data_IF_524034638442
#
_entry.id   IF_524034638442
#
_cell.length_a   1.000
_cell.length_b   1.000
_cell.length_c   1.000
_cell.angle_alpha   90.00
_cell.angle_beta   90.00
_cell.angle_gamma   90.00
#
_symmetry.space_group_name_H-M   'P 1'
#
loop_
_entity.id
_entity.type
_entity.pdbx_description
1 polymer ?
#
# COMPACT_ATOMS: atom_id res chain seq x y z
N UNK A 1 63.60 -13.35 43.98
CA UNK A 1 62.48 -14.29 43.08
C UNK A 1 60.79 -13.99 43.40
N UNK A 2 59.94 -12.88 42.79
CA UNK A 2 59.04 -13.02 42.12
C UNK A 2 58.55 -12.48 40.66
N UNK A 3 58.17 -13.51 39.95
CA UNK A 3 57.41 -13.51 38.57
C UNK A 3 55.82 -13.13 38.75
N UNK A 4 55.81 -12.11 37.83
CA UNK A 4 54.34 -11.83 37.84
C UNK A 4 53.82 -12.02 36.73
N UNK A 5 52.89 -12.80 37.16
CA UNK A 5 51.64 -13.61 36.79
C UNK A 5 50.79 -12.62 35.88
N UNK A 6 50.85 -12.57 34.44
CA UNK A 6 50.12 -11.51 33.83
C UNK A 6 49.81 -11.90 32.05
N UNK A 7 50.31 -13.04 31.87
CA UNK A 7 49.89 -13.56 30.63
C UNK A 7 48.21 -14.63 30.08
N UNK A 8 47.85 -14.67 30.91
CA UNK A 8 46.60 -15.85 30.94
C UNK A 8 45.40 -14.96 30.59
N UNK A 9 45.01 -13.76 31.09
CA UNK A 9 43.94 -13.12 30.77
C UNK A 9 43.75 -12.63 29.30
N UNK A 10 44.63 -11.99 28.23
CA UNK A 10 44.74 -11.31 27.18
C UNK A 10 44.54 -12.65 26.02
N UNK A 11 44.53 -14.16 26.53
CA UNK A 11 44.50 -15.13 25.49
C UNK A 11 43.02 -15.26 25.50
N UNK A 12 42.28 -15.39 26.80
CA UNK A 12 40.94 -15.10 26.73
C UNK A 12 40.26 -14.07 26.49
N UNK A 13 40.36 -13.00 26.10
CA UNK A 13 40.03 -11.87 25.41
C UNK A 13 40.12 -12.61 23.80
N UNK A 14 41.22 -12.72 23.58
CA UNK A 14 41.49 -12.85 21.93
C UNK A 14 40.38 -14.46 21.31
N UNK A 15 40.15 -14.91 22.43
CA UNK A 15 39.25 -16.13 21.70
C UNK A 15 37.77 -15.62 21.97
N UNK A 16 37.30 -15.08 22.26
CA UNK A 16 35.95 -14.66 22.38
C UNK A 16 35.73 -13.46 21.26
N UNK A 17 36.51 -12.46 20.83
CA UNK A 17 36.67 -11.52 19.97
C UNK A 17 36.48 -12.50 18.56
N UNK A 18 37.20 -13.33 18.61
CA UNK A 18 37.59 -14.78 17.19
C UNK A 18 35.91 -15.11 16.43
N UNK A 19 35.00 -14.95 18.27
CA UNK A 19 33.65 -15.91 17.84
C UNK A 19 32.31 -14.99 17.13
N UNK A 20 33.01 -13.77 16.81
CA UNK A 20 32.04 -12.49 16.70
C UNK A 20 32.49 -12.27 14.98
N UNK A 21 33.07 -12.91 14.29
CA UNK A 21 33.51 -12.48 12.77
C UNK A 21 33.57 -13.52 12.11
N UNK A 22 33.06 -14.69 12.30
CA UNK A 22 32.46 -15.80 11.30
C UNK A 22 30.96 -15.44 10.74
N UNK A 23 30.91 -14.80 9.28
CA UNK A 23 29.79 -15.31 9.25
C UNK A 23 29.07 -16.86 8.92
N UNK A 24 28.98 -17.20 10.35
CA UNK A 24 27.69 -18.50 9.73
C UNK A 24 27.02 -18.72 8.39
N UNK A 25 27.86 -19.33 7.62
CA UNK A 25 26.53 -19.48 6.47
C UNK A 25 25.09 -20.14 6.94
N UNK A 26 24.34 -19.24 7.58
CA UNK A 26 23.19 -19.35 7.83
C UNK A 26 22.56 -19.14 6.58
N UNK A 27 22.28 -20.36 5.98
CA UNK A 27 21.34 -20.55 4.96
C UNK A 27 19.97 -19.81 5.33
N UNK A 28 20.37 -18.60 4.37
CA UNK A 28 18.76 -18.11 4.24
C UNK A 28 17.62 -19.20 3.57
N UNK A 29 17.27 -19.59 5.18
CA UNK A 29 15.91 -19.64 4.92
C UNK A 29 15.17 -18.93 4.65
N UNK A 30 14.53 -19.04 3.54
CA UNK A 30 12.91 -18.08 3.81
C UNK A 30 12.32 -17.72 4.94
N UNK A 31 12.98 -16.68 5.74
CA UNK A 31 12.24 -16.08 6.36
C UNK A 31 11.47 -15.28 6.03
N UNK A 32 10.11 -15.74 5.42
CA UNK A 32 8.96 -15.89 4.52
C UNK A 32 8.30 -15.78 5.77
N UNK A 33 7.47 -15.16 5.78
CA UNK A 33 5.79 -14.59 7.11
C UNK A 33 5.12 -16.73 6.58
N UNK A 34 5.60 -16.98 5.96
CA UNK A 34 5.00 -18.30 5.12
C UNK A 34 5.43 -19.26 6.04
N UNK A 35 7.14 -19.58 7.04
CA UNK A 35 7.46 -20.59 7.12
C UNK A 35 7.97 -21.14 8.49
N UNK A 36 8.04 -20.17 9.32
CA UNK A 36 8.79 -19.56 10.53
C UNK A 36 7.46 -20.04 11.79
N UNK A 37 8.12 -20.50 12.90
CA UNK A 37 7.34 -20.65 14.49
C UNK A 37 7.49 -19.58 14.78
N UNK A 38 7.07 -18.03 14.67
CA UNK A 38 7.31 -16.75 14.97
C UNK A 38 6.98 -16.51 16.59
N UNK A 39 7.25 -17.59 17.61
CA UNK A 39 7.06 -17.63 18.84
C UNK A 39 8.05 -16.88 19.33
N UNK A 40 8.35 -15.93 20.39
CA UNK A 40 9.54 -15.26 20.86
C UNK A 40 9.85 -16.50 21.46
N UNK A 41 10.67 -16.57 21.75
CA UNK A 41 11.44 -17.62 23.59
C UNK A 41 10.19 -16.80 24.51
N UNK A 42 10.07 -18.17 25.22
CA UNK A 42 9.41 -17.81 26.44
C UNK A 42 10.12 -17.11 27.47
N UNK A 43 11.41 -17.21 27.40
CA UNK A 43 12.57 -17.04 28.49
C UNK A 43 12.73 -15.28 28.31
N UNK A 44 12.22 -14.79 27.63
CA UNK A 44 13.06 -13.40 27.06
C UNK A 44 11.19 -12.41 27.59
N UNK A 45 10.23 -13.16 26.33
CA UNK A 45 8.76 -12.66 26.67
C UNK A 45 7.70 -13.24 26.90
N UNK A 46 7.23 -13.32 28.18
CA UNK A 46 6.08 -13.69 28.15
C UNK A 46 4.97 -13.81 27.45
N UNK A 47 4.05 -14.30 26.83
CA UNK A 47 3.22 -15.11 25.99
C UNK A 47 1.67 -14.24 26.59
N UNK A 48 1.25 -13.11 26.01
CA UNK A 48 -0.10 -12.46 26.19
C UNK A 48 -1.00 -12.67 25.00
N UNK A 49 -2.27 -12.43 25.50
CA UNK A 49 -3.11 -12.21 25.06
C UNK A 49 -4.17 -11.49 24.66
N UNK A 50 -3.67 -10.45 25.89
CA UNK A 50 -4.08 -8.93 26.23
C UNK A 50 -4.54 -8.17 25.36
N UNK A 51 -3.75 -8.68 24.15
CA UNK A 51 -4.06 -7.33 23.24
C UNK A 51 -4.99 -7.49 22.54
N UNK A 52 -5.97 -8.70 22.86
CA UNK A 52 -7.12 -9.15 21.82
C UNK A 52 -8.16 -8.71 22.70
N UNK A 53 -8.09 -8.15 24.58
CA UNK A 53 -9.20 -8.25 25.24
C UNK A 53 -9.08 -6.69 24.89
N UNK A 54 -7.61 -5.55 24.91
CA UNK A 54 -7.62 -4.38 24.70
C UNK A 54 -8.10 -3.78 23.12
N UNK A 55 -7.67 -4.24 21.95
CA UNK A 55 -7.81 -3.87 20.81
C UNK A 55 -8.12 -5.21 19.58
N UNK A 56 -8.93 -6.27 19.96
CA UNK A 56 -9.47 -6.77 18.81
C UNK A 56 -9.43 -6.85 17.36
N UNK A 57 -9.05 -7.11 16.46
CA UNK A 57 -9.13 -6.74 14.93
C UNK A 57 -10.55 -6.99 14.08
N UNK A 58 -11.04 -6.02 13.47
CA UNK A 58 -12.13 -6.30 13.16
C UNK A 58 -12.04 -6.35 11.76
N UNK A 59 -13.14 -6.39 10.79
CA UNK A 59 -13.35 -6.81 8.89
C UNK A 59 -11.93 -7.66 8.91
N UNK A 60 -11.50 -8.54 8.92
CA UNK A 60 -10.45 -9.49 8.77
C UNK A 60 -10.40 -11.02 8.91
N UNK A 61 -10.02 -11.51 7.88
CA UNK A 61 -10.08 -13.12 8.09
C UNK A 61 -8.89 -13.41 8.86
N UNK A 62 -9.19 -14.17 9.91
CA UNK A 62 -7.82 -14.86 10.75
C UNK A 62 -7.63 -16.09 10.58
N UNK A 63 -6.35 -15.88 9.63
CA UNK A 63 -4.88 -17.04 9.38
C UNK A 63 -4.56 -17.60 9.94
N UNK A 64 -4.94 -18.98 10.22
CA UNK A 64 -3.61 -19.51 11.23
C UNK A 64 -2.77 -19.29 10.64
N UNK A 65 -1.26 -19.17 11.67
CA UNK A 65 0.17 -19.06 11.44
C UNK A 65 0.23 -17.79 10.85
N UNK A 66 -0.29 -16.63 10.23
CA UNK A 66 -0.33 -15.71 9.37
C UNK A 66 -0.73 -13.79 10.41
N UNK A 67 0.41 -13.56 10.70
CA UNK A 67 0.31 -12.43 11.31
C UNK A 67 -0.43 -11.35 11.19
N UNK A 68 -1.20 -10.81 11.85
CA UNK A 68 -1.94 -9.64 11.03
C UNK A 68 -0.77 -8.29 10.87
N UNK A 69 -0.67 -7.63 9.65
CA UNK A 69 0.13 -6.37 9.97
C UNK A 69 -0.58 -5.12 10.47
N UNK A 70 0.48 -4.53 11.54
CA UNK A 70 -0.19 -3.16 12.38
C UNK A 70 0.31 -1.86 11.57
N UNK A 71 1.21 -1.84 10.46
CA UNK A 71 1.86 -0.91 10.33
C UNK A 71 1.95 -0.56 8.70
N UNK A 72 0.45 -1.40 7.75
CA UNK A 72 0.51 -1.51 6.51
C UNK A 72 -0.34 -0.24 6.12
N UNK A 73 -0.04 0.30 4.90
CA UNK A 73 -0.82 1.21 4.18
C UNK A 73 -2.35 1.48 4.53
N UNK A 74 -2.61 -0.26 4.19
CA UNK A 74 -3.89 -0.46 4.28
C UNK A 74 -4.98 -0.54 5.49
N UNK A 75 -3.87 0.06 6.45
CA UNK A 75 -4.24 -0.75 7.74
C UNK A 75 -5.83 -0.32 8.46
N UNK A 76 -5.96 1.06 7.71
CA UNK A 76 -7.13 1.41 7.94
C UNK A 76 -8.81 0.67 7.97
N UNK A 77 -8.29 -0.15 7.44
CA UNK A 77 -9.31 -1.28 6.69
C UNK A 77 -9.96 -2.29 8.06
N UNK A 78 -8.39 -2.37 8.87
CA UNK A 78 -8.50 -3.23 10.20
C UNK A 78 -9.02 -2.11 11.39
N UNK A 79 -9.88 -2.22 11.87
CA UNK A 79 -10.32 -1.85 12.82
C UNK A 79 -10.48 -2.25 14.63
N UNK A 80 -10.59 -1.59 15.28
CA UNK A 80 -10.59 -2.45 17.05
C UNK A 80 -12.24 -1.56 17.77
N UNK A 81 -12.37 -0.78 16.79
CA UNK A 81 -13.34 0.04 17.51
C UNK A 81 -15.03 -0.66 17.60
N UNK A 82 -15.46 -1.15 19.07
CA UNK A 82 -16.56 -1.46 18.51
C UNK A 82 -17.91 -0.61 17.90
N UNK A 83 -17.52 0.59 17.86
CA UNK A 83 -18.43 1.03 17.44
C UNK A 83 -18.64 1.18 15.91
N UNK A 84 -17.68 1.62 15.23
CA UNK A 84 -16.91 0.76 13.63
C UNK A 84 -18.36 0.13 12.70
N UNK A 85 -19.26 -0.54 13.27
CA UNK A 85 -20.21 -0.70 12.09
C UNK A 85 -21.05 -0.31 11.91
N UNK A 86 -20.53 0.97 12.09
CA UNK A 86 -21.80 2.74 12.11
C UNK A 86 -20.51 3.66 11.52
N UNK A 87 -19.67 3.42 11.47
CA UNK A 87 -18.29 4.57 11.11
C UNK A 87 -17.96 4.16 10.00
N UNK A 88 -17.34 5.30 8.91
CA UNK A 88 -16.68 5.07 7.59
C UNK A 88 -15.23 4.73 7.83
N UNK A 89 -14.89 3.22 7.02
CA UNK A 89 -13.70 3.10 7.23
C UNK A 89 -12.95 4.41 6.78
N UNK A 90 -11.67 4.40 7.67
CA UNK A 90 -10.95 5.67 7.01
C UNK A 90 -10.32 5.48 5.43
N UNK A 91 -9.74 6.28 5.31
CA UNK A 91 -9.22 5.89 3.51
C UNK A 91 -8.12 5.65 3.26
N UNK A 92 -8.19 4.21 2.36
CA UNK A 92 -6.50 4.02 2.36
C UNK A 92 -5.81 4.40 0.96
N UNK A 93 -4.76 4.56 0.80
CA UNK A 93 -4.33 5.20 -0.48
C UNK A 93 -3.45 4.39 -1.20
N UNK A 94 -3.68 3.21 -2.00
CA UNK A 94 -2.66 2.61 -3.24
C UNK A 94 -2.41 3.55 -4.07
N UNK A 95 -2.80 4.68 -4.15
CA UNK A 95 -1.98 5.55 -4.92
C UNK A 95 -2.01 5.27 -6.77
N UNK A 96 -2.82 5.91 -7.55
CA UNK A 96 -2.58 7.00 -7.48
C UNK A 96 -3.87 7.63 -6.86
N UNK A 97 -4.84 6.45 -6.36
CA UNK A 97 -6.40 6.80 -5.91
C UNK A 97 -6.34 6.96 -4.42
N UNK A 98 -7.47 7.91 -3.82
CA UNK A 98 -8.02 7.69 -2.48
C UNK A 98 -8.81 6.31 -2.67
N UNK A 99 -8.91 5.66 -1.96
CA UNK A 99 -9.89 4.20 -1.58
C UNK A 99 -10.69 4.79 -0.53
N UNK A 100 -12.06 4.85 -0.41
CA UNK A 100 -13.03 5.28 1.08
C UNK A 100 -13.83 3.41 0.71
N UNK A 101 -14.18 3.13 2.12
CA UNK A 101 -15.55 1.76 2.18
C UNK A 101 -16.98 2.62 2.59
N UNK A 102 -17.75 2.56 2.08
CA UNK A 102 -19.13 2.99 2.22
C UNK A 102 -19.60 2.29 3.47
N UNK A 103 -19.52 2.24 4.39
CA UNK A 103 -19.94 0.76 5.40
C UNK A 103 -21.42 1.77 5.75
N UNK A 104 -21.69 3.36 5.50
CA UNK A 104 -22.42 3.62 6.76
C UNK A 104 -24.17 4.55 5.70
N UNK A 105 -24.06 4.27 4.49
CA UNK A 105 -24.81 4.56 3.23
C UNK A 105 -26.52 4.57 3.83
N UNK A 106 -26.75 5.62 3.81
CA UNK A 106 -28.37 5.87 4.14
C UNK A 106 -29.07 5.59 3.12
N UNK A 107 -28.82 5.90 1.84
CA UNK A 107 -29.09 5.77 0.49
C UNK A 107 -28.97 3.84 -0.04
N UNK A 108 -28.32 3.17 0.73
CA UNK A 108 -28.08 1.68 0.11
C UNK A 108 -27.06 1.48 -1.08
N UNK A 109 -26.07 2.86 -1.03
CA UNK A 109 -24.93 2.70 -1.55
C UNK A 109 -23.84 2.37 -1.05
N UNK A 110 -23.64 1.34 -0.52
CA UNK A 110 -22.49 0.52 -0.03
C UNK A 110 -21.47 -0.16 -0.85
N UNK A 111 -19.73 0.48 -0.56
CA UNK A 111 -19.59 -0.10 -1.83
C UNK A 111 -18.02 0.04 -1.87
N UNK A 112 -17.29 0.36 -2.85
CA UNK A 112 -16.10 0.42 -2.79
C UNK A 112 -15.88 2.24 -3.66
N UNK A 113 -15.34 3.26 -3.03
CA UNK A 113 -15.57 4.38 -3.62
C UNK A 113 -14.36 4.78 -3.79
N UNK A 114 -14.15 5.29 -4.96
CA UNK A 114 -13.03 5.66 -5.86
C UNK A 114 -12.75 7.54 -5.91
N UNK A 115 -11.90 8.20 -5.65
CA UNK A 115 -11.12 9.62 -6.11
C UNK A 115 -9.98 9.52 -6.61
N UNK A 116 -9.76 10.53 -7.33
CA UNK A 116 -8.33 10.87 -7.65
C UNK A 116 -8.26 11.79 -7.18
N UNK A 117 -7.21 12.02 -5.35
CA UNK A 117 -7.73 12.96 -4.72
C UNK A 117 -6.77 14.64 -5.22
N UNK A 118 -5.46 14.25 -5.93
CA UNK A 118 -5.07 15.34 -6.45
C UNK A 118 -5.30 16.47 -6.83
N UNK A 119 -6.28 16.07 -8.10
CA UNK A 119 -7.25 17.13 -8.15
C UNK A 119 -7.95 18.55 -7.29
N UNK A 120 -7.90 17.84 -6.10
CA UNK A 120 -8.72 18.38 -4.85
C UNK A 120 -7.17 19.14 -4.24
N UNK A 121 -6.03 19.07 -4.29
CA UNK A 121 -4.88 19.94 -3.28
C UNK A 121 -5.25 20.80 -3.22
N UNK A 122 -5.01 21.45 -2.14
CA UNK A 122 -4.96 23.05 -1.44
C UNK A 122 -3.73 22.82 -0.42
N UNK A 123 -3.56 24.45 -0.47
CA UNK A 123 -2.21 24.46 0.32
C UNK A 123 -2.55 25.70 1.60
N UNK A 124 -2.71 25.36 2.64
CA UNK A 124 -2.51 26.22 3.98
C UNK A 124 -1.93 26.72 4.55
N UNK A 125 -1.99 27.72 5.45
CA UNK A 125 -1.15 28.54 6.48
C UNK A 125 -0.01 28.90 5.95
N UNK A 126 0.21 30.10 4.58
CA UNK A 126 1.27 30.78 3.93
C UNK A 126 1.86 31.69 5.31
N UNK A 127 3.10 31.31 4.64
CA UNK A 127 4.64 32.17 5.84
C UNK A 127 4.57 33.53 4.89
N UNK A 128 5.35 34.58 5.60
CA UNK A 128 5.14 35.84 5.04
C UNK A 128 6.45 35.46 3.98
N UNK A 129 7.60 34.81 3.24
CA UNK A 129 7.88 34.02 2.26
C UNK A 129 7.17 33.62 1.38
N UNK A 130 6.20 32.88 1.26
CA UNK A 130 5.17 32.69 0.46
C UNK A 130 5.16 31.08 0.35
N UNK A 131 5.90 30.11 1.53
CA UNK A 131 5.77 28.99 1.76
C UNK A 131 4.88 28.19 2.48
N UNK A 132 3.82 27.44 1.84
CA UNK A 132 2.48 27.33 2.99
C UNK A 132 3.29 26.62 3.69
N UNK A 133 2.73 26.24 4.61
CA UNK A 133 2.87 25.35 6.04
C UNK A 133 2.39 23.89 6.11
N UNK A 134 1.45 23.77 5.24
CA UNK A 134 0.46 22.18 4.89
C UNK A 134 0.65 22.32 3.32
N UNK A 135 0.03 21.38 3.18
CA UNK A 135 -0.97 20.98 1.63
C UNK A 135 -2.05 19.46 1.86
N UNK A 136 -2.81 19.79 2.04
CA UNK A 136 -4.15 18.31 2.29
C UNK A 136 -4.07 18.20 0.67
N UNK A 137 -5.42 17.10 0.94
CA UNK A 137 -6.18 16.86 -0.28
C UNK A 137 -7.68 16.64 0.21
N UNK A 138 -9.20 17.04 -0.62
CA UNK A 138 -10.13 16.70 -0.39
C UNK A 138 -10.00 15.21 -0.50
N UNK A 139 -11.14 13.99 0.53
CA UNK A 139 -11.23 12.50 -0.23
C UNK A 139 -12.93 13.03 -0.97
N UNK A 140 -12.74 12.65 -1.71
CA UNK A 140 -14.25 12.62 -2.69
C UNK A 140 -14.35 11.38 -3.08
N UNK A 141 -15.98 10.57 -2.88
CA UNK A 141 -16.38 9.51 -3.37
C UNK A 141 -16.78 9.62 -5.07
N UNK A 142 -15.77 10.22 -5.48
CA UNK A 142 -16.21 10.61 -7.36
C UNK A 142 -16.58 9.44 -7.74
N UNK A 143 -16.82 7.99 -7.91
CA UNK A 143 -17.48 6.26 -8.43
C UNK A 143 -17.24 5.90 -7.39
N UNK A 144 -18.97 5.17 -7.13
CA UNK A 144 -18.76 4.18 -5.86
C UNK A 144 -19.42 3.22 -6.76
N UNK A 145 -18.59 1.84 -6.77
CA UNK A 145 -18.87 0.68 -7.17
C UNK A 145 -19.44 -0.22 -5.92
N UNK A 146 -21.03 -0.54 -6.41
CA UNK A 146 -21.71 -1.32 -5.28
C UNK A 146 -22.63 -2.10 -6.09
N UNK A 147 -23.86 -2.18 -5.55
CA UNK A 147 -24.49 -3.54 -5.82
C UNK A 147 -26.01 -3.01 -5.76
N UNK A 148 -26.92 -3.69 -6.36
CA UNK A 148 -28.47 -3.01 -6.38
C UNK A 148 -28.85 -3.35 -5.10
N UNK A 149 -28.31 -5.20 -4.66
CA UNK A 149 -28.87 -6.14 -3.77
C UNK A 149 -28.26 -5.27 -2.49
N UNK A 150 -27.39 -4.23 -2.11
CA UNK A 150 -26.86 -4.05 -0.74
C UNK A 150 -27.72 -2.62 -0.68
N UNK A 151 -28.76 -3.03 0.42
CA UNK A 151 -30.10 -1.87 0.34
C UNK A 151 -29.56 -1.56 2.06
N UNK A 152 -30.70 -0.33 2.68
CA UNK A 152 -30.49 -0.15 4.20
C UNK A 152 -31.06 -1.30 4.89
N UNK A 153 -31.84 -2.65 4.64
CA UNK A 153 -32.13 -3.27 4.82
C UNK A 153 -31.32 -4.90 5.05
N UNK A 154 -30.51 -4.66 4.00
CA UNK A 154 -29.50 -5.58 3.40
C UNK A 154 -28.08 -4.88 3.29
N UNK A 155 -27.71 -4.88 4.30
CA UNK A 155 -26.52 -4.01 4.76
C UNK A 155 -25.23 -5.17 4.50
N UNK A 156 -24.29 -5.04 3.30
CA UNK A 156 -23.08 -5.91 3.24
C UNK A 156 -22.46 -6.20 4.47
N UNK A 157 -21.79 -7.25 4.85
CA UNK A 157 -20.21 -7.17 5.66
C UNK A 157 -18.89 -7.04 4.71
N UNK A 158 -18.44 -6.03 5.80
CA UNK A 158 -17.31 -5.99 5.27
C UNK A 158 -15.68 -7.09 5.58
N UNK A 159 -15.27 -7.52 5.07
CA UNK A 159 -14.22 -8.39 5.28
C UNK A 159 -12.18 -7.91 4.14
N UNK A 160 -11.31 -8.35 5.12
CA UNK A 160 -10.28 -8.59 4.51
C UNK A 160 -10.14 -10.16 4.36
N UNK A 161 -10.29 -10.21 3.24
CA UNK A 161 -10.36 -11.92 2.83
C UNK A 161 -8.80 -12.51 3.06
N UNK A 162 -8.07 -11.81 2.07
CA UNK A 162 -6.34 -12.00 2.36
C UNK A 162 -5.83 -11.03 1.93
N UNK A 163 -4.29 -10.72 2.10
CA UNK A 163 -3.16 -10.14 2.05
C UNK A 163 -1.95 -10.20 1.32
N UNK A 164 -0.88 -9.54 0.75
CA UNK A 164 0.15 -9.81 0.56
C UNK A 164 1.16 -8.77 0.62
N UNK A 165 2.78 -9.02 0.48
CA UNK A 165 3.17 -7.88 0.88
C UNK A 165 3.29 -6.26 0.18
N UNK A 166 2.53 -6.57 -0.94
CA UNK A 166 1.95 -5.16 -2.09
C UNK A 166 0.60 -4.90 -2.21
N UNK A 167 0.41 -5.95 -1.52
CA UNK A 167 -1.68 -5.87 -1.65
C UNK A 167 -2.60 -6.06 -0.94
N UNK A 168 -3.59 -6.25 -0.70
CA UNK A 168 -4.81 -6.41 0.06
C UNK A 168 -6.25 -6.21 -0.82
N UNK A 169 -7.08 -8.13 -0.54
CA UNK A 169 -8.25 -8.44 -1.03
C UNK A 169 -9.28 -7.78 0.15
N UNK A 170 -10.42 -7.11 -0.45
CA UNK A 170 -11.35 -6.88 0.60
C UNK A 170 -12.57 -7.07 -0.17
N UNK A 171 -13.27 -7.78 0.68
CA UNK A 171 -14.88 -8.08 0.13
C UNK A 171 -15.91 -7.87 0.95
N UNK A 172 -17.07 -7.50 0.03
CA UNK A 172 -18.32 -7.18 0.58
C UNK A 172 -19.42 -8.53 0.54
N UNK A 173 -20.02 -8.57 1.36
CA UNK A 173 -20.55 -9.87 1.01
C UNK A 173 -21.97 -9.67 1.60
N UNK A 174 -23.22 -9.94 0.92
CA UNK A 174 -25.06 -9.88 1.86
C UNK A 174 -24.49 -11.26 3.05
N UNK A 175 -24.94 -10.68 4.23
CA UNK A 175 -24.79 -11.33 5.22
C UNK A 175 -25.47 -13.13 5.25
N UNK A 176 -26.74 -13.03 4.03
CA UNK A 176 -27.39 -14.54 4.36
C UNK A 176 -26.92 -14.94 3.00
N UNK A 177 -25.74 -14.90 2.30
CA UNK A 177 -25.25 -15.55 1.04
C UNK A 177 -23.94 -15.42 0.94
N UNK A 178 -23.61 -16.87 0.58
CA UNK A 178 -22.60 -17.24 0.58
C UNK A 178 -21.70 -16.93 -1.32
N UNK A 179 -23.10 -16.90 -1.52
CA UNK A 179 -22.34 -16.93 -3.59
C UNK A 179 -23.13 -14.94 -3.71
N UNK A 180 -23.27 -14.29 -3.24
CA UNK A 180 -23.70 -12.96 -3.67
C UNK A 180 -22.31 -11.89 -2.76
N UNK A 181 -21.13 -11.20 -3.29
CA UNK A 181 -20.35 -10.86 -3.50
C UNK A 181 -19.35 -9.91 -4.32
N UNK A 182 -19.12 -8.99 -3.64
CA UNK A 182 -18.05 -8.14 -4.65
C UNK A 182 -16.67 -8.17 -3.52
N UNK A 183 -15.59 -8.18 -5.14
CA UNK A 183 -14.33 -8.17 -3.98
C UNK A 183 -13.10 -7.17 -5.07
N UNK A 184 -12.65 -6.60 -4.28
CA UNK A 184 -11.40 -5.83 -4.84
C UNK A 184 -9.88 -6.27 -4.44
N UNK A 185 -9.23 -6.34 -4.88
CA UNK A 185 -7.86 -5.95 -4.84
C UNK A 185 -7.11 -4.99 -4.88
N UNK A 186 -6.77 -4.17 -3.45
CA UNK A 186 -5.92 -2.96 -4.01
C UNK A 186 -4.50 -3.31 -3.84
N UNK A 187 -3.96 -2.48 -4.82
CA UNK A 187 -2.73 -2.95 -4.93
C UNK A 187 -1.91 -1.34 -5.17
N UNK A 188 -0.79 -1.40 -4.49
CA UNK A 188 -0.09 0.07 -4.24
C UNK A 188 0.61 0.76 -5.48
N UNK A 189 0.19 1.49 -6.45
CA UNK A 189 0.19 1.84 -7.70
C UNK A 189 -0.80 1.33 -9.24
N UNK A 190 -1.87 0.64 -8.86
CA UNK A 190 -2.74 0.33 -9.71
C UNK A 190 -3.15 1.11 -10.59
N UNK A 191 -3.30 0.99 -12.09
CA UNK A 191 -4.09 2.34 -12.72
C UNK A 191 -5.26 1.79 -12.90
N UNK A 192 -6.23 0.48 -12.85
CA UNK A 192 -7.13 0.54 -12.58
C UNK A 192 -8.01 0.29 -11.37
N UNK A 193 -8.62 0.73 -10.77
CA UNK A 193 -9.55 0.20 -9.72
C UNK A 193 -10.61 -1.39 -10.20
N UNK A 194 -9.96 -2.23 -10.43
CA UNK A 194 -10.79 -3.40 -10.17
C UNK A 194 -11.96 -3.84 -9.33
N UNK A 195 -13.17 -4.71 -9.88
CA UNK A 195 -13.57 -5.20 -8.63
C UNK A 195 -14.74 -6.38 -9.18
N UNK A 196 -14.20 -7.54 -8.59
CA UNK A 196 -14.84 -9.02 -9.55
C UNK A 196 -16.23 -8.56 -8.41
N UNK A 197 -17.76 -9.04 -8.75
CA UNK A 197 -19.02 -9.40 -8.43
C UNK A 197 -19.03 -10.61 -8.75
N UNK A 198 -19.87 -11.56 -7.76
CA UNK A 198 -20.40 -12.69 -8.10
C UNK A 198 -21.52 -12.35 -7.66
N UNK A 199 -22.78 -12.88 -8.70
CA UNK A 199 -24.04 -13.32 -8.55
C UNK A 199 -24.75 -11.64 -7.68
N UNK A 200 -23.95 -10.54 -7.95
CA UNK A 200 -24.45 -9.57 -7.77
C UNK A 200 -24.90 -8.13 -8.92
N UNK A 201 -26.33 -7.43 -8.63
CA UNK A 201 -26.40 -6.31 -9.71
C UNK A 201 -24.98 -5.18 -9.83
N UNK A 202 -24.56 -4.93 -10.26
CA UNK A 202 -23.45 -3.93 -10.52
C UNK A 202 -24.37 -2.53 -10.51
N UNK A 203 -23.58 -1.79 -9.87
CA UNK A 203 -24.41 -0.51 -9.36
C UNK A 203 -23.29 0.22 -9.17
N UNK A 204 -23.01 1.66 -9.98
CA UNK A 204 -22.08 2.64 -10.45
C UNK A 204 -22.82 3.87 -9.76
N UNK A 205 -22.64 4.30 -8.96
CA UNK A 205 -22.56 6.08 -8.51
C UNK A 205 -21.87 6.86 -8.59
N UNK A 206 -22.00 7.90 -9.37
CA UNK A 206 -21.33 9.44 -9.60
C UNK A 206 -21.50 10.15 -8.37
N UNK A 207 -20.66 11.00 -8.09
CA UNK A 207 -20.66 12.12 -7.30
C UNK A 207 -20.90 13.40 -8.50
N UNK A 208 -20.48 13.23 -9.66
CA UNK A 208 -21.08 14.33 -10.06
C UNK A 208 -21.69 13.82 -11.59
N UNK A 209 -23.15 14.61 -12.01
CA UNK A 209 -23.82 13.94 -13.29
C UNK A 209 -22.71 13.83 -14.57
N UNK A 210 -23.21 12.62 -15.18
CA UNK A 210 -23.00 12.72 -16.25
C UNK A 210 -23.27 12.94 -17.33
N UNK A 211 -22.33 13.85 -17.99
CA UNK A 211 -22.76 14.32 -19.43
C UNK A 211 -23.07 13.58 -20.85
N UNK A 212 -21.71 12.58 -21.11
CA UNK A 212 -21.81 11.78 -22.14
C UNK A 212 -21.26 9.98 -21.62
N UNK A 213 -21.93 9.51 -22.30
CA UNK A 213 -21.49 7.99 -22.35
C UNK A 213 -20.99 7.84 -23.54
N UNK A 214 -19.83 7.27 -23.89
CA UNK A 214 -19.34 6.99 -25.26
C UNK A 214 -19.49 7.83 -26.20
N UNK A 215 -19.70 9.11 -25.94
CA UNK A 215 -19.03 10.46 -26.76
C UNK A 215 -20.20 11.22 -26.80
N UNK A 216 -21.49 10.56 -26.54
CA UNK A 216 -22.81 10.98 -26.66
C UNK A 216 -23.70 11.21 -25.86
N UNK A 217 -24.54 11.99 -25.88
CA UNK A 217 -25.35 13.25 -24.57
C UNK A 217 -26.14 11.78 -23.61
N UNK A 218 -25.96 11.69 -22.21
CA UNK A 218 -26.10 10.50 -21.60
C UNK A 218 -27.95 10.64 -21.44
N UNK A 219 -28.32 9.72 -21.76
CA UNK A 219 -29.74 9.95 -21.98
C UNK A 219 -30.52 9.05 -20.83
N UNK A 220 -31.32 9.26 -19.37
CA UNK A 220 -31.83 8.66 -18.50
C UNK A 220 -32.90 8.11 -19.41
N UNK A 221 -32.86 6.74 -18.29
CA UNK A 221 -33.94 5.84 -18.95
C UNK A 221 -33.00 4.60 -20.11
N UNK A 222 -32.21 5.07 -20.82
CA UNK A 222 -31.43 4.26 -21.77
C UNK A 222 -30.50 3.30 -21.28
N UNK A 223 -30.16 1.96 -22.31
CA UNK A 223 -29.79 1.04 -21.69
C UNK A 223 -28.33 1.28 -22.48
N UNK A 224 -26.91 0.61 -22.47
CA UNK A 224 -25.81 1.10 -22.82
C UNK A 224 -25.30 -0.34 -22.68
N UNK A 225 -25.03 -1.04 -23.45
CA UNK A 225 -23.90 -2.62 -24.06
C UNK A 225 -23.20 -2.48 -24.42
N UNK A 226 -21.94 -2.71 -24.10
CA UNK A 226 -20.97 -2.82 -24.42
C UNK A 226 -19.74 -3.76 -23.38
N UNK A 227 -18.19 -3.45 -23.88
CA UNK A 227 -17.41 -3.99 -23.08
C UNK A 227 -16.53 -3.11 -22.14
N UNK A 228 -16.78 -1.37 -23.08
CA UNK A 228 -16.04 -0.23 -22.54
C UNK A 228 -16.68 0.48 -22.51
N UNK A 229 -17.11 1.48 -21.40
CA UNK A 229 -17.70 2.83 -21.01
C UNK A 229 -17.08 3.82 -21.27
N UNK A 230 -16.88 5.20 -21.83
CA UNK A 230 -16.72 6.31 -21.70
C UNK A 230 -17.07 7.13 -20.58
N UNK A 231 -16.74 7.08 -19.28
CA UNK A 231 -17.95 8.64 -18.81
C UNK A 231 -17.63 9.54 -18.97
N UNK A 232 -18.34 11.21 -19.20
CA UNK A 232 -17.63 12.28 -18.59
C UNK A 232 -18.25 13.05 -18.21
N UNK A 233 -18.43 12.88 -16.80
CA UNK A 233 -19.32 14.40 -15.90
C UNK A 233 -18.82 15.40 -16.50
N UNK A 234 -20.10 16.24 -15.66
CA UNK A 234 -20.28 17.34 -16.19
C UNK A 234 -18.89 18.43 -15.62
N UNK A 235 -17.96 18.24 -14.72
CA UNK A 235 -16.91 18.59 -14.35
C UNK A 235 -15.70 18.21 -15.17
N UNK A 236 -16.10 17.64 -16.28
CA UNK A 236 -15.02 17.57 -17.21
C UNK A 236 -14.51 16.04 -16.40
N UNK A 237 -14.41 15.50 -15.81
CA UNK A 237 -13.39 14.31 -15.07
C UNK A 237 -14.35 13.37 -16.80
N UNK A 238 -13.17 12.60 -16.72
CA UNK A 238 -13.33 11.21 -17.82
C UNK A 238 -12.75 10.02 -17.02
N UNK A 239 -13.85 9.02 -17.05
CA UNK A 239 -14.01 7.87 -16.47
C UNK A 239 -14.14 6.94 -17.62
N UNK A 240 -13.30 5.53 -17.47
CA UNK A 240 -13.61 4.92 -18.54
C UNK A 240 -13.82 3.13 -17.54
N UNK A 241 -14.51 2.64 -18.04
CA UNK A 241 -14.85 1.10 -17.23
C UNK A 241 -15.00 -0.08 -18.38
N UNK A 242 -14.22 -0.66 -17.84
CA UNK A 242 -13.73 -2.56 -18.95
C UNK A 242 -14.89 -3.40 -18.19
N UNK A 243 -15.66 -4.04 -19.11
CA UNK A 243 -16.10 -5.40 -18.77
C UNK A 243 -14.93 -6.06 -19.00
N UNK A 244 -14.52 -6.88 -18.16
CA UNK A 244 -13.12 -7.92 -18.40
C UNK A 244 -13.80 -9.73 -18.50
N UNK A 245 -12.88 -10.03 -19.25
CA UNK A 245 -13.02 -12.01 -18.99
C UNK A 245 -13.13 -12.37 -17.64
N UNK A 246 -14.17 -13.06 -17.31
CA UNK A 246 -14.49 -13.94 -18.53
C UNK A 246 -16.24 -13.57 -18.81
N UNK A 247 -16.30 -12.12 -18.58
CA UNK A 247 -17.62 -11.45 -19.31
C UNK A 247 -17.01 -9.79 -20.06
N UNK A 248 -17.02 -10.25 -21.56
CA UNK A 248 -16.77 -9.24 -22.21
C UNK A 248 -17.83 -8.17 -22.96
N UNK A 249 -19.01 -8.52 -22.43
CA UNK A 249 -20.36 -7.76 -22.60
C UNK A 249 -20.92 -7.56 -21.24
N UNK A 250 -21.21 -6.08 -20.91
CA UNK A 250 -21.86 -5.75 -19.94
C UNK A 250 -23.70 -4.85 -20.21
N UNK A 251 -24.51 -4.80 -19.56
CA UNK A 251 -25.41 -3.77 -20.05
C UNK A 251 -25.83 -2.42 -18.54
N UNK A 252 -25.33 -1.59 -18.84
CA UNK A 252 -26.47 -0.96 -17.72
C UNK A 252 -27.39 -0.25 -18.25
N UNK A 253 -28.27 0.17 -17.18
CA UNK A 253 -29.29 1.64 -17.20
C UNK A 253 -29.24 2.38 -16.65
N UNK A 254 -29.09 3.76 -17.76
CA UNK A 254 -29.15 5.05 -16.72
C UNK A 254 -30.31 5.23 -15.54
N UNK A 255 -30.25 5.04 -14.23
CA UNK A 255 -31.48 5.22 -14.01
C UNK A 255 -31.44 6.95 -13.46
N UNK A 256 -30.56 7.38 -13.10
CA UNK A 256 -30.57 8.95 -12.82
C UNK A 256 -28.98 9.42 -13.89
N UNK A 257 -29.00 10.46 -13.76
CA UNK A 257 -27.94 11.30 -14.10
C UNK A 257 -26.58 10.97 -13.14
N UNK A 258 -26.63 10.35 -12.34
CA UNK A 258 -25.52 10.00 -11.48
C UNK A 258 -25.82 8.62 -11.04
N UNK A 259 -26.65 7.96 -11.44
CA UNK A 259 -27.10 6.31 -11.28
C UNK A 259 -26.64 5.35 -12.85
N UNK A 260 -25.93 4.41 -12.46
CA UNK A 260 -26.16 3.72 -13.59
C UNK A 260 -26.39 2.34 -12.70
N UNK A 261 -27.26 1.37 -13.22
CA UNK A 261 -27.89 0.11 -12.43
C UNK A 261 -27.38 -1.01 -13.94
N UNK A 262 -26.78 -2.06 -13.36
CA UNK A 262 -26.83 -3.23 -14.20
C UNK A 262 -28.27 -3.74 -14.39
N UNK A 263 -28.54 -4.51 -15.67
CA UNK A 263 -29.30 -4.87 -16.09
C UNK A 263 -30.08 -6.13 -15.62
N UNK A 264 -28.78 -6.87 -15.07
CA UNK A 264 -29.17 -8.16 -14.55
C UNK A 264 -28.14 -8.75 -13.09
N UNK A 265 -27.80 -10.28 -12.55
CA UNK A 265 -27.01 -10.16 -11.75
C UNK A 265 -25.86 -10.63 -12.50
N UNK A 266 -25.03 -10.48 -12.27
CA UNK A 266 -23.25 -10.59 -12.54
C UNK A 266 -22.45 -11.29 -11.84
N UNK A 267 -21.73 -12.07 -13.13
CA UNK A 267 -20.58 -12.65 -12.77
C UNK A 267 -19.21 -12.38 -13.65
N UNK A 268 -18.35 -11.84 -13.16
CA UNK A 268 -16.76 -11.27 -13.95
C UNK A 268 -16.54 -9.98 -13.46
N UNK A 269 -15.57 -9.39 -13.93
CA UNK A 269 -14.67 -8.06 -13.70
C UNK A 269 -14.79 -6.56 -14.37
N UNK A 270 -15.04 -5.91 -13.28
CA UNK A 270 -15.48 -4.54 -13.74
C UNK A 270 -13.94 -4.03 -13.84
N UNK A 271 -13.37 -2.76 -14.47
CA UNK A 271 -12.11 -2.38 -14.19
C UNK A 271 -12.28 -0.57 -14.40
N UNK A 272 -12.17 0.11 -13.47
CA UNK A 272 -12.38 1.61 -13.22
C UNK A 272 -11.36 2.04 -13.41
N UNK A 273 -11.17 3.29 -14.27
CA UNK A 273 -9.78 3.68 -14.31
C UNK A 273 -10.52 5.50 -14.59
N UNK A 274 -9.61 6.09 -14.15
CA UNK A 274 -9.53 7.81 -14.08
C UNK A 274 -9.05 7.65 -15.93
N UNK A 275 -9.00 8.74 -16.66
CA UNK A 275 -8.44 9.63 -17.95
C UNK A 275 -7.79 10.69 -17.99
N UNK A 276 -6.64 11.07 -18.45
CA UNK A 276 -6.52 12.74 -18.16
C UNK A 276 -5.94 12.83 -19.41
N UNK A 277 -5.72 12.13 -20.87
CA UNK A 277 -5.58 12.59 -21.93
C UNK A 277 -5.42 11.19 -22.65
N UNK A 278 -5.67 11.40 -24.20
CA UNK A 278 -6.07 10.24 -25.06
C UNK A 278 -4.67 9.44 -25.28
N UNK A 279 -3.63 9.72 -24.56
CA UNK A 279 -2.29 8.99 -24.48
C UNK A 279 -2.47 7.96 -23.67
N UNK A 280 -3.59 8.23 -21.70
CA UNK A 280 -4.02 7.52 -21.27
C UNK A 280 -4.90 6.64 -21.53
N UNK A 281 -5.70 7.03 -21.86
CA UNK A 281 -6.82 6.21 -22.84
C UNK A 281 -6.24 5.34 -23.60
N UNK A 282 -5.44 5.47 -24.63
CA UNK A 282 -4.47 4.25 -25.64
C UNK A 282 -3.84 3.40 -24.49
N UNK A 283 -2.73 3.75 -23.44
CA UNK A 283 -2.59 2.73 -22.90
C UNK A 283 -3.42 2.37 -21.73
N UNK A 284 -4.34 2.64 -21.24
CA UNK A 284 -5.88 2.09 -20.56
C UNK A 284 -6.28 0.67 -21.55
N UNK A 285 -6.76 1.05 -22.51
CA UNK A 285 -6.96 0.13 -23.58
C UNK A 285 -6.06 -0.79 -24.07
N UNK A 286 -5.07 -0.94 -23.88
CA UNK A 286 -3.88 -1.75 -24.84
C UNK A 286 -3.31 -3.10 -23.19
N UNK A 287 -3.63 -2.28 -22.10
CA UNK A 287 -2.99 -3.15 -20.55
C UNK A 287 -4.42 -3.52 -20.09
N UNK A 288 -5.49 -3.25 -19.90
CA UNK A 288 -7.02 -3.76 -19.65
C UNK A 288 -7.10 -5.06 -19.34
N UNK A 289 -6.68 -6.12 -19.76
CA UNK A 289 -7.20 -7.39 -19.57
C UNK A 289 -6.14 -8.01 -18.50
N UNK A 290 -4.73 -7.63 -17.89
CA UNK A 290 -3.78 -7.88 -17.29
C UNK A 290 -4.20 -7.12 -15.65
N UNK A 291 -4.63 -7.85 -15.03
CA UNK A 291 -4.99 -7.57 -13.57
C UNK A 291 -3.99 -7.88 -12.41
N UNK A 292 -3.95 -6.76 -11.63
CA UNK A 292 -3.14 -6.89 -10.85
C UNK A 292 -3.83 -7.57 -9.33
N UNK A 293 -3.54 -8.36 -8.82
CA UNK A 293 -4.38 -8.92 -7.34
C UNK A 293 -3.44 -8.89 -6.00
N UNK A 294 -1.88 -8.96 -6.01
CA UNK A 294 -1.18 -8.56 -5.29
C UNK A 294 0.40 -8.42 -5.82
N UNK A 295 1.45 -9.10 -4.89
CA UNK A 295 2.72 -9.50 -5.25
C UNK A 295 3.36 -9.37 -3.86
N UNK A 296 4.74 -10.29 -4.23
CA UNK A 296 5.36 -10.29 -2.86
C UNK A 296 7.09 -9.60 -3.22
N UNK A 297 7.49 -9.23 -2.17
CA UNK A 297 8.71 -8.23 -2.19
C UNK A 297 10.07 -9.71 -2.63
N UNK A 298 11.16 -9.81 -3.68
CA UNK A 298 12.02 -10.74 -3.18
C UNK A 298 13.37 -9.93 -3.12
N UNK A 299 13.98 -9.99 -2.08
CA UNK A 299 15.34 -10.23 -1.64
C UNK A 299 16.80 -10.47 -1.95
N UNK A 300 17.18 -10.08 -3.35
CA UNK A 300 18.29 -10.70 -4.01
C UNK A 300 19.40 -10.82 -3.53
N UNK A 301 20.20 -9.39 -3.09
CA UNK A 301 21.28 -9.11 -2.54
C UNK A 301 20.76 -7.86 -1.74
N UNK A 302 22.04 -6.69 -0.89
CA UNK A 302 21.84 -5.81 0.03
C UNK A 302 21.72 -4.62 -1.27
N UNK A 303 21.76 -4.77 -2.15
CA UNK A 303 21.62 -3.90 -2.89
C UNK A 303 20.92 -3.83 -4.57
N UNK A 304 20.23 -5.37 -4.48
CA UNK A 304 19.03 -5.69 -5.54
C UNK A 304 18.14 -6.47 -4.92
N UNK A 305 16.42 -5.56 -5.45
CA UNK A 305 15.28 -6.09 -4.88
C UNK A 305 14.06 -6.20 -6.18
N UNK A 306 13.22 -7.51 -6.07
CA UNK A 306 12.24 -7.45 -6.86
C UNK A 306 10.74 -7.16 -6.48
N UNK A 307 9.89 -6.78 -7.37
CA UNK A 307 8.55 -6.58 -6.88
C UNK A 307 7.67 -7.59 -7.68
N UNK A 308 7.71 -8.95 -7.54
CA UNK A 308 7.03 -10.34 -8.17
C UNK A 308 5.57 -9.92 -7.86
N UNK A 309 5.08 -8.96 -9.28
CA UNK A 309 3.48 -9.42 -9.24
C UNK A 309 2.72 -10.32 -9.59
N UNK A 310 1.42 -10.46 -8.28
CA UNK A 310 0.30 -11.50 -8.58
C UNK A 310 -0.47 -11.12 -9.81
N UNK A 311 -0.94 -12.11 -10.99
CA UNK A 311 -1.62 -11.09 -11.98
C UNK A 311 -2.60 -12.25 -12.29
N UNK A 312 -3.87 -12.15 -12.96
CA UNK A 312 -5.12 -12.61 -13.48
C UNK A 312 -5.41 -11.82 -14.92
N UNK A 313 -5.97 -12.82 -15.61
CA UNK A 313 -6.14 -12.70 -17.11
C UNK A 313 -5.35 -12.39 -18.25
N UNK A 314 -5.59 -11.55 -19.08
CA UNK A 314 -4.35 -11.17 -20.13
C UNK A 314 -3.24 -10.81 -20.13
N UNK A 315 -2.11 -11.16 -19.28
CA UNK A 315 -0.99 -10.84 -19.19
C UNK A 315 -0.30 -10.59 -20.58
N UNK A 316 -0.39 -11.28 -21.57
CA UNK A 316 0.89 -11.10 -22.60
C UNK A 316 0.92 -10.14 -23.40
N UNK A 317 0.75 -8.93 -23.02
CA UNK A 317 0.91 -7.40 -23.86
C UNK A 317 1.57 -6.98 -21.77
N UNK A 318 1.79 -7.76 -20.92
CA UNK A 318 2.06 -6.97 -19.78
C UNK A 318 1.29 -6.26 -18.90
N UNK A 319 1.81 -6.07 -17.70
CA UNK A 319 1.69 -5.58 -16.84
C UNK A 319 1.59 -3.83 -16.83
N UNK A 320 0.65 -2.68 -16.83
CA UNK A 320 0.49 -1.90 -16.79
C UNK A 320 0.76 -1.39 -15.32
N UNK A 321 1.22 -0.87 -14.60
CA UNK A 321 1.25 -0.11 -13.07
C UNK A 321 2.04 0.94 -12.81
N UNK A 322 2.04 1.55 -11.85
CA UNK A 322 2.52 3.21 -11.65
C UNK A 322 3.64 3.12 -10.58
N UNK A 323 4.62 3.86 -11.15
CA UNK A 323 5.73 3.78 -10.08
C UNK A 323 6.32 5.01 -9.68
N UNK A 324 6.39 4.80 -8.35
CA UNK A 324 6.91 6.21 -7.76
C UNK A 324 7.97 6.21 -7.84
N UNK A 325 8.48 8.17 -7.75
CA UNK A 325 9.76 8.60 -7.81
C UNK A 325 10.77 7.91 -7.68
N UNK A 326 11.32 7.04 -6.00
CA UNK A 326 12.27 6.44 -5.97
C UNK A 326 12.02 4.90 -6.60
N UNK A 327 11.26 3.95 -7.12
CA UNK A 327 11.51 3.03 -7.82
C UNK A 327 11.85 3.57 -9.28
N UNK A 328 10.95 4.74 -10.31
CA UNK A 328 11.79 4.91 -11.14
C UNK A 328 12.99 5.21 -11.09
N UNK A 329 14.13 5.58 -10.20
CA UNK A 329 15.11 5.89 -9.94
C UNK A 329 16.31 5.12 -9.89
N UNK A 330 15.64 3.78 -9.07
CA UNK A 330 16.42 2.61 -9.84
C UNK A 330 15.61 1.02 -10.33
N UNK A 331 14.63 1.43 -10.73
CA UNK A 331 13.78 0.35 -11.54
C UNK A 331 15.42 0.10 -12.62
N UNK A 332 15.39 -1.59 -13.18
CA UNK A 332 16.11 -1.90 -14.07
C UNK A 332 15.08 -2.16 -15.76
N UNK A 333 15.40 -1.25 -16.70
CA UNK A 333 14.61 -1.64 -17.47
C UNK A 333 15.19 -2.42 -18.85
N UNK A 334 15.40 -3.51 -18.06
CA UNK A 334 15.45 -4.69 -19.12
C UNK A 334 13.89 -5.47 -18.22
N UNK A 335 13.15 -5.37 -17.51
CA UNK A 335 12.30 -5.94 -16.98
C UNK A 335 11.26 -5.01 -17.34
N UNK A 336 11.17 -3.86 -17.28
CA UNK A 336 10.11 -3.29 -17.46
C UNK A 336 10.55 -1.68 -18.24
N UNK A 337 9.61 -1.15 -18.49
CA UNK A 337 9.72 0.08 -20.05
C UNK A 337 8.99 0.79 -19.28
N UNK A 338 8.88 2.45 -19.28
CA UNK A 338 8.57 3.57 -19.08
C UNK A 338 7.48 3.49 -19.95
N UNK A 339 6.10 3.76 -19.94
CA UNK A 339 5.30 4.40 -20.75
C UNK A 339 4.96 6.11 -20.74
N UNK A 340 5.70 6.12 -21.92
CA UNK A 340 5.60 7.88 -22.37
C UNK A 340 4.20 8.24 -22.30
N UNK A 341 4.45 9.17 -21.33
CA UNK A 341 3.06 10.49 -21.55
C UNK A 341 1.84 10.00 -20.76
N UNK A 342 2.35 8.87 -20.25
CA UNK A 342 1.37 8.02 -19.02
C UNK A 342 1.54 8.88 -17.39
N UNK A 343 0.97 9.77 -16.69
CA UNK A 343 1.79 9.90 -15.69
C UNK A 343 0.83 10.36 -14.74
N UNK A 344 0.39 10.26 -13.54
CA UNK A 344 -0.18 10.38 -12.14
C UNK A 344 0.15 10.89 -11.32
N UNK A 345 -0.29 11.94 -10.45
CA UNK A 345 0.57 12.65 -9.21
C UNK A 345 -0.37 11.57 -8.33
N UNK A 346 0.36 10.58 -7.37
CA UNK A 346 0.55 10.12 -5.84
C UNK A 346 -0.39 11.41 -4.85
N UNK A 347 -1.13 11.40 -3.89
CA UNK A 347 -1.49 12.58 -3.12
C UNK A 347 -0.26 13.45 -2.57
N UNK A 348 1.02 12.21 -1.91
CA UNK A 348 1.90 12.66 -0.95
C UNK A 348 3.16 12.22 -1.03
N UNK A 349 3.12 11.98 -3.00
CA UNK A 349 4.75 11.30 -3.21
C UNK A 349 5.02 11.92 -4.56
N UNK A 350 4.62 12.90 -4.89
CA UNK A 350 4.81 13.42 -6.13
C UNK A 350 4.25 12.50 -7.62
N UNK A 351 4.48 13.20 -8.63
CA UNK A 351 4.64 12.19 -10.10
C UNK A 351 4.79 10.79 -9.93
N UNK A 352 4.02 10.11 -10.32
CA UNK A 352 4.27 8.38 -10.63
C UNK A 352 4.03 8.40 -12.06
N UNK A 353 4.95 7.62 -12.90
CA UNK A 353 4.92 7.16 -14.07
C UNK A 353 4.27 5.85 -14.32
N UNK A 354 3.86 5.70 -15.43
CA UNK A 354 3.41 3.82 -16.05
C UNK A 354 4.62 3.28 -16.34
N UNK A 355 4.83 1.97 -16.02
CA UNK A 355 5.55 1.19 -16.58
C UNK A 355 5.28 -0.10 -16.95
N UNK A 356 5.30 -1.19 -17.74
CA UNK A 356 4.70 -1.85 -18.44
C UNK A 356 6.10 -2.78 -18.35
N UNK A 357 5.60 -4.74 -17.87
CA UNK A 357 6.62 -5.23 -17.28
C UNK A 357 6.82 -5.96 -18.92
N UNK A 358 8.13 -6.50 -18.51
CA UNK A 358 8.03 -7.82 -20.18
C UNK A 358 8.64 -8.75 -19.97
N UNK A 359 8.52 -9.33 -18.65
CA UNK A 359 8.88 -10.83 -18.20
C UNK A 359 7.01 -11.81 -17.37
N UNK A 360 7.35 -12.63 -17.67
CA UNK A 360 6.20 -13.98 -17.36
C UNK A 360 7.12 -14.63 -16.43
N UNK A 361 6.45 -14.00 -15.05
CA UNK A 361 5.56 -13.70 -14.51
C UNK A 361 5.81 -12.11 -14.49
N UNK A 362 5.23 -11.00 -14.21
CA UNK A 362 5.39 -9.56 -14.57
C UNK A 362 6.24 -9.36 -13.08
N UNK A 363 7.56 -8.89 -13.63
CA UNK A 363 8.46 -8.68 -11.74
C UNK A 363 8.66 -7.25 -12.76
N UNK A 364 9.01 -6.40 -11.67
CA UNK A 364 10.10 -5.29 -11.09
C UNK A 364 11.34 -5.43 -10.82
N UNK A 365 12.67 -4.96 -11.31
CA UNK A 365 13.70 -5.30 -10.67
C UNK A 365 14.16 -3.73 -10.14
N UNK A 366 14.83 -3.83 -8.43
CA UNK A 366 15.74 -2.69 -8.65
C UNK A 366 17.24 -3.12 -8.40
N UNK A 367 17.80 -1.87 -8.47
CA UNK A 367 19.15 -1.98 -8.60
C UNK A 367 19.73 -0.45 -7.35
N UNK A 368 19.97 -0.63 -6.08
CA UNK A 368 20.43 0.91 -5.17
C UNK A 368 21.76 0.75 -5.25
N UNK A 369 22.53 1.32 -5.93
CA UNK A 369 23.86 1.54 -5.99
C UNK A 369 24.92 2.20 -5.31
N UNK A 370 24.29 2.78 -3.82
CA UNK A 370 24.33 3.92 -3.02
C UNK A 370 24.82 2.43 -1.91
N UNK A 371 26.44 2.37 -1.77
CA UNK A 371 26.64 1.54 -0.23
C UNK A 371 27.01 3.24 1.01
N UNK A 372 26.14 3.07 1.85
CA UNK A 372 26.40 4.14 2.56
C UNK A 372 27.74 2.99 3.53
N UNK A 373 28.86 3.84 3.90
CA UNK A 373 29.83 3.10 4.44
C UNK A 373 29.55 3.57 5.71
N UNK A 374 28.60 3.05 6.47
CA UNK A 374 28.36 3.76 7.97
C UNK A 374 29.67 2.59 8.71
N UNK A 375 30.32 3.22 9.61
CA UNK A 375 31.04 2.69 10.59
C UNK A 375 31.33 3.27 12.31
N UNK A 376 31.20 3.20 13.11
CA UNK A 376 31.42 4.04 14.30
C UNK A 376 32.39 5.36 14.29
N UNK A 377 32.90 5.49 13.27
CA UNK A 377 33.56 6.71 13.00
C UNK A 377 33.16 7.49 11.66
N UNK A 378 33.00 9.01 11.70
CA UNK A 378 32.71 9.80 11.10
C UNK A 378 33.39 9.49 10.04
N UNK A 379 33.26 9.84 8.59
CA UNK A 379 33.62 9.52 7.57
C UNK A 379 35.09 10.56 6.91
N UNK A 380 35.27 11.86 7.67
CA UNK A 380 36.40 11.76 8.13
C UNK A 380 37.14 12.48 9.40
N UNK A 381 38.28 11.06 9.56
CA UNK A 381 39.06 11.16 10.89
C UNK A 381 39.69 12.29 10.93
N UNK A 382 39.74 12.98 12.44
CA UNK A 382 40.52 14.21 12.72
C UNK A 382 42.01 14.00 12.32
N UNK A 383 42.47 15.22 11.51
CA UNK A 383 44.17 15.27 10.99
C UNK A 383 44.62 15.65 12.78
N UNK A 384 46.20 15.71 13.11
CA UNK A 384 46.65 15.94 14.18
C UNK A 384 46.65 17.37 14.40
N UNK A 385 46.32 18.06 13.55
CA UNK A 385 46.48 19.40 13.51
C UNK A 385 45.18 20.37 14.01
N UNK A 386 43.81 19.56 13.83
CA UNK A 386 42.70 20.01 14.74
C UNK A 386 42.88 19.71 16.11
N UNK A 387 43.39 18.83 16.73
CA UNK A 387 43.92 17.47 17.87
C UNK A 387 43.99 18.61 18.88
N UNK A 388 45.35 19.79 18.86
CA UNK A 388 45.81 20.18 19.99
C UNK A 388 45.17 21.24 21.03
N UNK A 389 43.98 21.12 20.77
CA UNK A 389 42.46 22.15 21.81
C UNK A 389 41.18 21.07 21.51
N UNK A 390 41.10 20.68 20.25
CA UNK A 390 39.43 19.85 20.08
C UNK A 390 39.53 18.78 21.17
N UNK A 391 41.04 17.97 21.24
CA UNK A 391 40.89 16.85 21.85
C UNK A 391 40.81 16.71 23.13
N UNK A 392 41.17 18.23 23.87
CA UNK A 392 41.11 17.59 25.34
C UNK A 392 40.06 18.21 26.10
N UNK A 393 39.10 19.12 25.27
CA UNK A 393 37.88 19.16 25.82
C UNK A 393 36.82 18.20 25.34
N UNK A 394 37.04 17.57 24.55
CA UNK A 394 36.09 16.57 23.42
C UNK A 394 36.34 15.34 24.66
N UNK A 395 37.78 14.80 25.46
CA UNK A 395 37.82 13.75 26.39
C UNK A 395 37.49 14.60 27.78
N UNK A 396 37.54 16.08 28.02
CA UNK A 396 37.02 16.47 29.25
C UNK A 396 35.30 16.04 29.58
N UNK A 397 34.85 16.30 28.05
CA UNK A 397 33.39 16.48 27.85
C UNK A 397 33.10 14.68 28.07
N UNK A 398 33.74 13.79 27.38
CA UNK A 398 33.77 12.06 27.43
C UNK A 398 33.72 11.93 29.22
N UNK A 399 34.75 12.27 29.56
CA UNK A 399 34.76 12.14 31.15
C UNK A 399 33.83 12.13 31.96
N UNK A 400 33.41 13.84 31.93
CA UNK A 400 32.04 14.41 32.22
C UNK A 400 30.44 13.29 32.08
N UNK A 401 30.88 13.12 31.02
CA UNK A 401 29.26 12.18 30.62
C UNK A 401 29.18 11.02 30.97
N UNK A 402 30.58 10.20 30.98
CA UNK A 402 31.05 9.34 31.83
C UNK A 402 30.56 8.78 33.31
N UNK A 403 31.19 9.70 33.60
CA UNK A 403 30.85 10.22 35.48
C UNK A 403 29.73 10.71 35.63
N UNK A 404 29.30 11.43 35.09
CA UNK A 404 27.39 11.76 35.15
C UNK A 404 26.70 10.07 36.06
N UNK A 405 25.53 11.05 36.30
CA UNK A 405 24.77 10.01 37.44
C UNK A 405 24.10 9.59 36.28
N UNK A 406 23.80 8.14 35.87
CA UNK A 406 23.12 7.19 34.77
C UNK A 406 21.69 6.50 35.67
N UNK A 407 20.68 6.83 35.25
CA UNK A 407 19.87 5.95 35.66
C UNK A 407 18.79 5.47 34.30
N UNK A 408 18.46 4.00 34.13
CA UNK A 408 17.43 3.68 33.15
C UNK A 408 16.15 3.44 34.14
N UNK A 409 15.01 3.91 33.96
CA UNK A 409 13.80 3.49 34.66
C UNK A 409 12.91 2.07 34.23
N UNK A 410 13.42 1.28 35.08
CA UNK A 410 12.69 -0.49 35.07
C UNK A 410 11.30 -0.71 33.99
N UNK A 411 10.53 0.36 34.48
CA UNK A 411 9.04 0.51 34.61
C UNK A 411 8.49 1.62 33.80
N UNK A 412 10.23 2.69 32.69
CA UNK A 412 10.32 3.75 31.82
C UNK A 412 9.54 3.22 30.35
N UNK A 413 9.53 4.74 30.03
CA UNK A 413 9.58 4.16 28.46
C UNK A 413 10.48 4.08 27.66
N UNK A 414 10.34 2.95 26.68
CA UNK A 414 11.38 2.29 25.90
C UNK A 414 12.01 3.37 25.16
N UNK A 415 11.18 4.40 24.74
CA UNK A 415 11.85 5.28 23.96
C UNK A 415 12.97 6.27 24.53
N UNK A 416 12.74 6.75 25.89
CA UNK A 416 13.51 7.70 26.54
C UNK A 416 14.52 6.85 26.92
N UNK A 417 14.18 5.56 27.49
CA UNK A 417 15.43 4.52 28.03
C UNK A 417 16.53 4.47 26.78
N UNK A 418 15.57 4.05 25.66
CA UNK A 418 16.67 3.33 24.67
C UNK A 418 17.50 4.81 23.93
N UNK A 419 16.88 5.88 23.94
CA UNK A 419 17.99 7.50 23.99
C UNK A 419 19.07 7.58 25.03
N UNK A 420 18.72 7.48 26.08
CA UNK A 420 19.54 7.20 27.24
C UNK A 420 20.79 6.33 26.97
N UNK A 421 20.37 4.82 27.00
CA UNK A 421 21.85 3.84 26.53
C UNK A 421 22.49 3.67 24.76
N UNK A 422 22.17 4.49 24.34
CA UNK A 422 22.37 4.52 22.88
C UNK A 422 23.36 6.22 22.84
#
# INVERSE_FOLDING_TARGET
MARPKTLSALTAALASVALLLYPVQAQSTYDTWETGMLTPDKLLVEHTSEMRSLCAPRNIEIVAGRPIPTNTWWGNLITCDPSASNTPVSPIWPNPYAITIDTTSTTGDYGFAIGYPYRMRYFGDYQTNGTARYYGHAVLREVVLSAREFTTTAVPTLRVASWTDLGVKVQMRLPTSATQYMESNFVSGMPYFTTTYQNLTPRLVFNNPIATINGANAIVSASYTGSRFVFVTVNGNKWILYATAPTSSFTFRLDSNVLLRGASGYVGTLRLVNTLSDTHTNAYDAFKECVVTGGSVDLTTDSTYGLQWDTVGDCSQGLLHFALPHQRASIVGTNAARVVGVTMNAPTRGEMAAYVTHTSPPTWRFSESASIPISFYPKTRWTNLDAVGGTERMLQTLVDDVQAPWSIATLGSLYFNGKAAQ
#
